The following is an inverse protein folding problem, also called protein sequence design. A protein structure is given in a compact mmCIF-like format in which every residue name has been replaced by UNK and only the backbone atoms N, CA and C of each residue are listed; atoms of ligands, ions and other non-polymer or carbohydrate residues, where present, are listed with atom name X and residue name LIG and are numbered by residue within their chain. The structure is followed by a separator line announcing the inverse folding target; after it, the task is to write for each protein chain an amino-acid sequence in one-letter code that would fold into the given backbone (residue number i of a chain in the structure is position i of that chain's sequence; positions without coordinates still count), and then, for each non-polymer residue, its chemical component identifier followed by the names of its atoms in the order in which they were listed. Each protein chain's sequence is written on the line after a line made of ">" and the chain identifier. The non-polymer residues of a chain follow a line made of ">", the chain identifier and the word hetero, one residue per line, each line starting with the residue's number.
data_IF_870807229876
#
_entry.id   IF_870807229876
#
_cell.length_a   1.000
_cell.length_b   1.000
_cell.length_c   1.000
_cell.angle_alpha   90.00
_cell.angle_beta   90.00
_cell.angle_gamma   90.00
#
_symmetry.space_group_name_H-M   'P 1'
#
loop_
_entity.id
_entity.type
_entity.pdbx_description
1 polymer ?
#
# COMPACT_ATOMS: atom_id res chain seq x y z
N UNK A 1 5.42 18.96 -30.91
CA UNK A 1 5.22 18.15 -30.45
C UNK A 1 4.06 18.20 -29.29
N UNK A 2 3.56 16.50 -28.95
CA UNK A 2 2.74 16.33 -28.37
C UNK A 2 2.65 17.19 -26.66
N UNK A 3 3.74 16.98 -26.31
CA UNK A 3 3.96 17.69 -25.27
C UNK A 3 3.40 19.55 -25.16
N UNK A 4 3.92 19.87 -26.28
CA UNK A 4 3.58 21.49 -26.62
C UNK A 4 1.80 21.37 -26.31
N UNK A 5 1.30 20.24 -26.98
CA UNK A 5 -0.47 20.34 -27.17
C UNK A 5 -1.08 20.01 -25.91
N UNK A 6 -0.46 19.31 -24.89
CA UNK A 6 -0.80 18.81 -24.04
C UNK A 6 -2.53 19.51 -23.36
N UNK A 7 -2.52 20.56 -23.11
CA UNK A 7 -3.79 21.00 -22.85
C UNK A 7 -5.13 21.18 -24.09
N UNK A 8 -4.99 20.93 -25.15
CA UNK A 8 -5.44 20.59 -25.91
C UNK A 8 -5.20 19.27 -26.16
N UNK A 9 -5.04 18.36 -25.70
CA UNK A 9 -5.09 16.75 -25.85
C UNK A 9 -5.88 16.39 -24.43
N UNK A 10 -5.94 17.10 -23.33
CA UNK A 10 -6.68 16.78 -22.41
C UNK A 10 -7.67 17.35 -21.80
N UNK A 11 -7.92 18.55 -22.80
CA UNK A 11 -9.54 19.03 -23.25
C UNK A 11 -10.09 18.00 -24.03
N UNK A 12 -9.60 17.82 -25.01
CA UNK A 12 -10.72 16.30 -25.54
C UNK A 12 -10.75 15.21 -24.89
N UNK A 13 -9.51 14.82 -24.31
CA UNK A 13 -10.13 13.40 -23.29
C UNK A 13 -10.93 13.68 -22.69
N UNK A 14 -11.07 15.03 -21.60
CA UNK A 14 -11.63 15.41 -20.75
C UNK A 14 -13.10 15.55 -21.04
N UNK A 15 -13.50 16.47 -22.73
CA UNK A 15 -14.77 15.95 -23.05
C UNK A 15 -15.15 14.76 -23.19
N UNK A 16 -14.25 13.77 -24.10
CA UNK A 16 -15.29 12.41 -24.16
C UNK A 16 -15.27 11.86 -23.03
N UNK A 17 -14.11 12.07 -21.82
CA UNK A 17 -14.63 10.75 -20.63
C UNK A 17 -15.81 11.30 -19.82
N UNK A 18 -16.38 13.22 -19.55
CA UNK A 18 -17.09 13.51 -19.06
C UNK A 18 -18.36 13.32 -18.93
N UNK A 19 -19.55 12.52 -20.29
CA UNK A 19 -20.60 12.27 -19.89
C UNK A 19 -20.52 10.60 -19.65
N UNK A 20 -19.26 10.44 -19.37
CA UNK A 20 -19.27 8.53 -19.47
C UNK A 20 -19.06 8.08 -17.89
N UNK A 21 -19.49 6.95 -17.44
CA UNK A 21 -19.12 6.56 -16.39
C UNK A 21 -18.19 5.60 -16.58
N UNK A 22 -17.32 6.06 -15.43
CA UNK A 22 -15.53 5.14 -15.48
C UNK A 22 -15.41 3.95 -15.90
N UNK A 23 -16.59 3.01 -15.71
CA UNK A 23 -17.11 1.82 -15.79
C UNK A 23 -16.85 1.77 -17.65
N UNK A 24 -17.55 2.57 -18.31
CA UNK A 24 -17.41 2.57 -19.79
C UNK A 24 -16.45 3.59 -20.48
N UNK A 25 -15.72 3.86 -19.84
CA UNK A 25 -13.99 4.56 -20.17
C UNK A 25 -13.66 3.46 -20.49
N UNK A 26 -13.39 2.95 -19.44
CA UNK A 26 -12.05 1.54 -18.65
C UNK A 26 -12.53 0.59 -19.76
N UNK A 27 -13.36 0.02 -20.10
CA UNK A 27 -14.32 -1.04 -21.10
C UNK A 27 -13.75 -0.36 -22.44
N UNK A 28 -13.84 0.65 -22.62
CA UNK A 28 -13.33 1.45 -24.15
C UNK A 28 -12.14 1.62 -24.67
N UNK A 29 -11.00 2.24 -23.00
CA UNK A 29 -9.70 2.18 -23.21
C UNK A 29 -9.12 0.59 -23.99
N UNK A 30 -9.54 0.02 -22.59
CA UNK A 30 -9.46 -1.96 -22.91
C UNK A 30 -9.17 -2.48 -23.88
N UNK A 31 -10.59 -1.86 -24.96
CA UNK A 31 -10.87 -2.53 -26.06
C UNK A 31 -9.74 -2.14 -27.02
N UNK A 32 -9.57 -0.39 -26.56
CA UNK A 32 -8.31 -0.32 -27.71
C UNK A 32 -6.75 -0.46 -27.55
N UNK A 33 -6.66 -1.37 -26.40
CA UNK A 33 -5.56 -1.57 -25.45
C UNK A 33 -4.64 -0.40 -25.14
N UNK A 34 -5.61 0.71 -24.65
CA UNK A 34 -5.03 1.73 -24.26
C UNK A 34 -4.64 1.58 -22.94
N UNK A 35 -3.83 1.46 -22.15
CA UNK A 35 -3.59 1.22 -20.45
C UNK A 35 -3.91 2.64 -19.64
N UNK A 36 -5.07 2.02 -19.12
CA UNK A 36 -5.31 2.86 -17.75
C UNK A 36 -6.76 2.38 -16.96
N UNK A 37 -6.35 3.00 -15.49
CA UNK A 37 -7.33 2.45 -14.08
C UNK A 37 -7.99 3.39 -13.49
N UNK A 38 -8.71 3.08 -12.67
CA UNK A 38 -9.54 4.04 -12.06
C UNK A 38 -8.18 4.52 -10.75
N UNK A 39 -8.79 5.92 -10.73
CA UNK A 39 -8.10 6.69 -9.37
C UNK A 39 -9.27 5.96 -7.97
N UNK A 40 -8.28 4.73 -7.11
CA UNK A 40 -8.68 4.93 -6.21
C UNK A 40 -8.89 5.64 -4.92
N UNK A 41 -10.29 5.22 -4.02
CA UNK A 41 -10.06 5.57 -3.00
C UNK A 41 -9.65 4.57 -1.49
N UNK A 42 -9.45 4.94 -0.77
CA UNK A 42 -9.22 4.42 0.31
C UNK A 42 -10.53 3.31 0.71
N UNK A 43 -11.14 3.52 0.51
CA UNK A 43 -12.37 2.50 0.56
C UNK A 43 -12.87 1.48 -0.62
N UNK A 44 -12.36 2.02 -1.87
CA UNK A 44 -11.84 0.91 -3.27
C UNK A 44 -11.06 0.26 -2.53
N UNK A 45 -9.59 0.90 -1.70
CA UNK A 45 -8.84 0.08 -1.98
C UNK A 45 -9.07 -1.48 -0.85
N UNK A 46 -9.62 -0.59 -0.08
CA UNK A 46 -9.92 -2.04 1.19
C UNK A 46 -10.72 -3.20 0.84
N UNK A 47 -11.54 -2.72 -0.34
CA UNK A 47 -12.66 -3.23 -0.70
C UNK A 47 -12.19 -4.20 -2.00
N UNK A 48 -11.08 -3.93 -2.77
CA UNK A 48 -10.31 -4.59 -3.96
C UNK A 48 -10.13 -6.35 -3.51
N UNK A 49 -11.08 -6.96 -4.64
CA UNK A 49 -10.13 -8.64 -4.82
C UNK A 49 -8.48 -8.38 -4.84
N UNK A 50 -7.92 -7.59 -6.03
CA UNK A 50 -6.62 -7.79 -6.19
C UNK A 50 -5.96 -7.75 -5.36
N UNK A 51 -6.05 -6.48 -4.21
CA UNK A 51 -5.49 -6.10 -2.75
C UNK A 51 -5.47 -7.32 -2.22
N UNK A 52 -6.36 -7.62 -1.56
CA UNK A 52 -6.67 -8.63 -0.90
C UNK A 52 -5.95 -9.75 -1.54
N UNK A 53 -6.21 -10.20 -2.21
CA UNK A 53 -5.70 -11.45 -2.98
C UNK A 53 -3.96 -11.79 -3.13
N UNK A 54 -3.36 -10.01 -3.32
CA UNK A 54 -2.20 -9.87 -2.99
C UNK A 54 -1.74 -9.48 -1.95
N UNK A 55 -2.21 -9.50 -0.44
CA UNK A 55 -2.27 -9.45 0.99
C UNK A 55 -1.37 -7.74 0.59
N UNK A 56 -1.73 -6.70 0.48
CA UNK A 56 -1.63 -5.67 0.39
C UNK A 56 -2.03 -4.87 1.43
N UNK A 57 -2.77 -5.33 2.42
CA UNK A 57 -3.65 -4.68 3.26
C UNK A 57 -3.62 -5.76 4.61
N UNK A 58 -3.11 -5.91 5.90
CA UNK A 58 -2.71 -6.74 6.48
C UNK A 58 -3.38 -6.27 8.20
N UNK A 59 -4.24 -6.95 8.80
CA UNK A 59 -4.84 -6.80 9.86
C UNK A 59 -3.47 -6.79 10.94
N UNK A 60 -3.09 -6.23 12.16
CA UNK A 60 -2.43 -6.52 12.81
C UNK A 60 -3.28 -6.04 14.38
N UNK A 61 -3.28 -7.02 15.53
CA UNK A 61 -3.88 -6.86 17.00
C UNK A 61 -2.78 -5.96 17.76
N UNK A 62 -3.28 -4.92 17.92
CA UNK A 62 -2.28 -3.29 18.96
C UNK A 62 -3.00 -4.47 20.56
N UNK A 63 -1.56 -3.79 21.22
CA UNK A 63 -1.39 -3.35 22.60
C UNK A 63 -2.26 -4.20 23.41
N UNK A 64 -3.95 -3.09 23.12
CA UNK A 64 -5.11 -3.03 24.12
C UNK A 64 -6.06 -4.08 22.99
N UNK A 65 -5.58 -5.01 22.02
CA UNK A 65 -6.46 -5.98 21.60
C UNK A 65 -7.68 -5.53 20.88
N UNK A 66 -7.49 -4.19 20.42
CA UNK A 66 -8.18 -3.98 19.00
C UNK A 66 -7.11 -4.30 17.43
N UNK A 67 -7.73 -3.97 16.77
CA UNK A 67 -7.54 -4.61 15.50
C UNK A 67 -6.98 -3.14 14.52
N UNK A 68 -5.78 -3.12 13.77
CA UNK A 68 -5.59 -2.17 12.86
C UNK A 68 -5.55 -2.56 11.39
N UNK A 69 -5.96 -1.88 10.28
CA UNK A 69 -5.15 -2.71 9.28
C UNK A 69 -3.95 -1.61 8.74
N UNK A 70 -3.22 -2.19 8.11
CA UNK A 70 -2.03 -1.28 7.66
C UNK A 70 -1.53 -2.15 6.36
N UNK A 71 -0.83 -0.99 5.58
CA UNK A 71 0.04 -1.92 4.28
C UNK A 71 0.85 -3.06 4.74
N UNK A 72 0.51 -3.90 3.70
CA UNK A 72 1.03 -5.28 3.88
C UNK A 72 2.63 -4.86 3.01
N UNK A 73 3.06 -5.48 3.71
CA UNK A 73 4.66 -5.84 3.53
C UNK A 73 5.03 -5.95 1.81
N UNK A 74 6.24 -4.95 1.06
CA UNK A 74 6.10 -4.60 0.11
C UNK A 74 8.12 -4.40 -0.65
N UNK A 75 8.49 -5.52 -1.55
CA UNK A 75 8.19 -6.26 -2.42
C UNK A 75 7.36 -7.41 -1.66
N UNK A 76 7.45 -8.40 -2.24
CA UNK A 76 6.55 -9.95 -2.16
C UNK A 76 8.07 -10.75 -2.55
N UNK A 77 8.53 -11.31 -1.45
CA UNK A 77 9.88 -12.32 -1.52
C UNK A 77 9.43 -13.67 -1.58
N UNK A 78 9.53 -14.67 -2.37
CA UNK A 78 9.58 -15.85 -2.48
C UNK A 78 10.54 -16.71 -1.15
N UNK A 79 11.58 -16.38 -1.44
CA UNK A 79 12.62 -16.96 -0.23
C UNK A 79 12.59 -16.93 1.07
N UNK A 80 12.31 -15.47 1.42
CA UNK A 80 12.32 -14.58 2.40
C UNK A 80 11.43 -13.78 2.82
N UNK A 81 9.91 -14.53 2.46
CA UNK A 81 8.73 -13.80 2.49
C UNK A 81 9.04 -12.37 3.94
N UNK A 82 8.46 -10.89 3.86
CA UNK A 82 8.60 -10.29 5.08
C UNK A 82 6.94 -10.74 5.78
N UNK A 83 6.86 -9.90 6.91
CA UNK A 83 5.70 -9.98 7.25
C UNK A 83 5.75 -9.14 8.78
N UNK A 84 4.68 -8.68 9.46
CA UNK A 84 4.81 -8.23 10.88
C UNK A 84 5.35 -9.55 11.70
N UNK A 85 6.03 -8.64 12.42
CA UNK A 85 7.09 -9.60 13.61
C UNK A 85 6.37 -9.16 14.72
N UNK A 86 6.05 -8.04 15.37
CA UNK A 86 5.68 -7.63 16.41
C UNK A 86 4.95 -5.87 16.34
N UNK A 87 4.90 -5.35 17.20
CA UNK A 87 4.15 -3.78 16.83
C UNK A 87 5.29 -3.32 17.48
N UNK A 88 5.08 -1.56 17.26
CA UNK A 88 6.16 -1.03 17.58
C UNK A 88 6.28 -0.89 19.14
N UNK A 89 7.54 -0.46 19.96
CA UNK A 89 7.18 -0.73 20.96
C UNK A 89 7.20 0.38 22.19
N UNK A 90 6.32 0.20 22.92
CA UNK A 90 6.28 1.69 23.77
C UNK A 90 7.49 2.68 23.86
N UNK A 91 7.78 3.50 24.62
CA UNK A 91 8.51 4.19 24.73
C UNK A 91 9.18 3.46 26.30
N UNK A 92 10.14 3.64 25.92
CA UNK A 92 11.37 2.84 26.91
C UNK A 92 10.92 0.98 27.38
N UNK A 93 10.43 0.71 26.49
CA UNK A 93 9.73 -0.83 26.81
C UNK A 93 10.92 -2.17 26.71
N UNK A 94 11.83 -1.62 25.59
CA UNK A 94 13.52 -2.43 25.65
C UNK A 94 14.58 -1.89 26.42
N UNK A 95 14.27 -0.55 27.48
CA UNK A 95 15.78 -0.28 27.83
C UNK A 95 16.36 -1.23 28.83
N UNK A 96 15.93 -1.85 30.05
CA UNK A 96 16.38 -2.95 30.66
C UNK A 96 17.19 -3.60 30.23
N UNK A 97 16.34 -4.55 29.35
CA UNK A 97 17.09 -5.38 28.69
C UNK A 97 18.07 -5.19 28.65
N UNK A 98 18.16 -3.92 27.30
CA UNK A 98 19.45 -3.75 26.42
C UNK A 98 20.48 -3.22 27.43
N UNK A 99 20.22 -2.68 28.79
CA UNK A 99 21.16 -2.15 29.85
C UNK A 99 21.78 -3.77 30.42
N UNK A 100 20.43 -4.41 30.93
CA UNK A 100 21.04 -6.25 31.16
C UNK A 100 22.26 -6.76 30.10
N UNK A 101 22.13 -6.62 28.66
CA UNK A 101 22.52 -6.97 27.97
C UNK A 101 23.83 -6.15 27.37
N UNK A 102 23.74 -5.23 27.91
CA UNK A 102 25.26 -4.51 27.74
C UNK A 102 26.37 -4.74 28.78
N UNK A 103 25.64 -4.98 30.17
CA UNK A 103 26.03 -5.23 31.50
C UNK A 103 26.97 -6.43 31.73
N UNK A 104 26.34 -7.18 30.96
CA UNK A 104 26.85 -8.76 30.66
C UNK A 104 28.02 -9.07 29.88
N UNK A 105 27.96 -8.10 28.76
CA UNK A 105 29.15 -7.62 27.65
C UNK A 105 30.02 -7.60 27.86
N UNK A 106 30.32 -6.24 29.36
CA UNK A 106 31.36 -5.79 30.07
C UNK A 106 32.09 -6.32 31.23
N UNK A 107 31.11 -7.59 31.12
CA UNK A 107 31.41 -8.35 32.39
C UNK A 107 32.28 -9.95 32.26
N UNK A 108 31.93 -10.17 30.90
CA UNK A 108 32.54 -11.37 29.87
C UNK A 108 34.09 -10.98 29.38
N UNK A 109 34.76 -10.68 29.78
CA UNK A 109 36.09 -10.03 29.51
C UNK A 109 37.08 -9.94 30.85
#
# INVERSE_FOLDING_TARGET
>A
GRVARVAEIDAAIGHWTAPRSVAQVLAALDAAAVPAGRIYTVADIAADPHYAARGMLQAITLADGSTLTVPGVVPKLSRTPGGHRHNAPTLGQHTDEVLAELARRQHGR
#
